data_IF_812081181756
#
_entry.id   IF_812081181756
#
_cell.length_a   1.000
_cell.length_b   1.000
_cell.length_c   1.000
_cell.angle_alpha   90.00
_cell.angle_beta   90.00
_cell.angle_gamma   90.00
#
_symmetry.space_group_name_H-M   'P 1'
#
loop_
_entity.id
_entity.type
_entity.pdbx_description
1 polymer ?
#
# COMPACT_ATOMS: atom_id res chain seq x y z
N UNK A 1 -13.15 -6.32 -3.34
CA UNK A 1 -11.88 -5.58 -3.06
C UNK A 1 -10.74 -6.84 -2.55
N UNK A 2 -9.52 -6.33 -2.07
CA UNK A 2 -8.75 -7.76 -2.31
C UNK A 2 -7.86 -6.94 -1.46
N UNK A 3 -7.06 -7.68 -0.26
CA UNK A 3 -6.37 -7.72 0.70
C UNK A 3 -5.10 -7.75 0.19
N UNK A 4 -4.02 -7.63 0.26
CA UNK A 4 -2.45 -8.05 0.13
C UNK A 4 -1.22 -7.39 1.52
N UNK A 5 -0.09 -8.43 1.79
CA UNK A 5 0.40 -8.08 2.59
C UNK A 5 1.49 -7.19 2.18
N UNK A 6 2.50 -5.98 2.34
CA UNK A 6 3.47 -5.45 1.83
C UNK A 6 4.60 -5.44 2.73
N UNK A 7 5.63 -4.82 2.28
CA UNK A 7 6.54 -4.65 3.04
C UNK A 7 7.38 -3.19 2.78
N UNK A 8 7.28 -2.69 3.50
CA UNK A 8 7.59 -0.78 3.20
C UNK A 8 8.97 -0.69 4.47
N UNK A 9 9.52 -1.17 4.64
CA UNK A 9 10.73 -0.98 5.38
C UNK A 9 12.09 -0.19 5.34
N UNK A 10 11.74 0.33 3.97
CA UNK A 10 12.42 2.01 3.89
C UNK A 10 12.06 2.53 3.57
N UNK A 11 12.64 4.25 3.17
CA UNK A 11 11.87 5.43 2.99
C UNK A 11 11.79 5.30 1.24
N UNK A 12 12.58 4.66 0.77
CA UNK A 12 12.83 4.65 -0.92
C UNK A 12 11.58 3.71 -1.23
N UNK A 13 11.29 2.77 -0.43
CA UNK A 13 10.07 1.56 -0.99
C UNK A 13 8.86 2.67 -0.71
N UNK A 14 9.25 3.50 0.58
CA UNK A 14 7.70 3.99 0.65
C UNK A 14 7.42 5.32 -0.01
N UNK A 15 8.63 5.65 -0.34
CA UNK A 15 8.30 6.87 -1.82
C UNK A 15 7.82 6.72 -3.59
N UNK A 16 8.50 5.17 -3.39
CA UNK A 16 8.52 4.30 -4.94
C UNK A 16 6.74 3.69 -4.95
N UNK A 17 6.48 3.36 -3.46
CA UNK A 17 4.90 2.99 -3.60
C UNK A 17 3.82 4.10 -3.62
N UNK A 18 4.24 4.94 -2.77
CA UNK A 18 2.70 6.06 -2.56
C UNK A 18 2.98 6.97 -4.63
N UNK A 19 4.35 6.86 -4.74
CA UNK A 19 4.50 7.28 -6.38
C UNK A 19 3.45 6.53 -7.24
N UNK A 20 3.60 4.72 -7.24
CA UNK A 20 3.07 3.87 -7.85
C UNK A 20 1.53 3.88 -7.44
N UNK A 21 0.71 3.90 -6.56
CA UNK A 21 -0.55 3.50 -6.29
C UNK A 21 -1.17 5.06 -6.54
N UNK A 22 -0.40 6.48 -6.50
CA UNK A 22 -1.00 7.46 -7.10
C UNK A 22 -1.38 7.29 -8.71
N UNK A 23 -0.96 6.64 -9.52
CA UNK A 23 -1.40 6.64 -10.66
C UNK A 23 -3.14 5.88 -11.07
N UNK A 24 -3.02 5.16 -10.01
CA UNK A 24 -5.10 4.75 -10.09
C UNK A 24 -5.44 5.51 -9.20
N UNK A 25 -7.12 6.07 -9.66
CA UNK A 25 -8.03 6.59 -8.98
C UNK A 25 -8.26 6.20 -7.77
N UNK A 26 -8.21 4.57 -7.51
CA UNK A 26 -9.23 3.55 -6.30
C UNK A 26 -8.14 3.89 -5.41
N UNK A 27 -9.11 3.66 -4.27
CA UNK A 27 -8.78 3.99 -2.80
C UNK A 27 -8.18 2.81 -2.49
N UNK A 28 -6.87 3.18 -1.66
CA UNK A 28 -6.35 2.15 -1.24
C UNK A 28 -5.83 2.41 -0.06
N UNK A 29 -6.03 1.51 1.28
CA UNK A 29 -5.74 1.61 2.74
C UNK A 29 -4.57 0.75 2.93
N UNK A 30 -4.25 1.36 4.07
CA UNK A 30 -3.02 0.23 4.95
C UNK A 30 -3.57 0.15 6.47
N UNK A 31 -3.79 -1.31 6.79
CA UNK A 31 -3.96 -1.73 7.96
C UNK A 31 -2.80 -2.21 9.06
N UNK A 32 -2.65 -1.19 10.26
CA UNK A 32 -1.73 -2.01 10.97
C UNK A 32 -1.91 -1.82 12.27
N UNK A 33 -2.34 -3.30 13.08
CA UNK A 33 -2.89 -3.20 13.98
C UNK A 33 -3.79 -2.92 14.59
N UNK A 34 -4.39 -1.83 14.94
CA UNK A 34 -5.84 -0.59 14.89
C UNK A 34 -5.72 0.22 14.37
N UNK A 35 -4.48 0.85 13.03
CA UNK A 35 -4.89 1.80 12.64
C UNK A 35 -4.90 1.45 11.21
N UNK A 36 -5.96 2.32 10.31
CA UNK A 36 -6.10 2.67 9.19
C UNK A 36 -5.93 3.91 8.50
N UNK A 37 -5.47 3.83 7.73
CA UNK A 37 -4.59 5.12 6.90
C UNK A 37 -4.92 4.86 5.44
N UNK A 38 -5.22 6.20 4.76
CA UNK A 38 -4.89 6.01 3.42
C UNK A 38 -3.42 5.87 2.53
N UNK A 39 -3.55 4.96 2.37
CA UNK A 39 -2.12 4.47 1.84
C UNK A 39 -1.56 5.52 0.74
N UNK A 40 -2.24 6.15 -0.12
CA UNK A 40 -1.92 7.64 -0.55
C UNK A 40 -1.02 8.89 0.46
N UNK A 41 -1.36 8.75 1.83
CA UNK A 41 -0.75 9.40 2.72
C UNK A 41 0.84 9.25 2.97
N UNK A 42 1.37 9.70 2.81
CA UNK A 42 3.28 9.68 2.89
C UNK A 42 3.52 9.77 4.50
N UNK A 43 3.20 10.95 4.63
CA UNK A 43 3.14 11.25 6.11
C UNK A 43 2.43 9.92 7.09
N UNK A 44 1.30 9.62 6.60
CA UNK A 44 0.54 8.74 7.65
C UNK A 44 1.21 7.37 7.78
N UNK A 45 1.82 7.11 6.42
CA UNK A 45 2.46 5.53 6.50
C UNK A 45 4.17 5.87 6.96
N UNK A 46 4.77 6.95 6.99
CA UNK A 46 6.05 7.08 8.21
C UNK A 46 5.55 7.07 9.54
N UNK A 47 4.41 6.99 10.18
CA UNK A 47 3.71 6.97 11.30
C UNK A 47 3.45 5.95 11.75
N UNK A 48 3.38 4.61 10.66
CA UNK A 48 3.27 3.15 11.17
C UNK A 48 4.59 2.49 11.38
N UNK A 49 4.43 1.39 12.12
CA UNK A 49 5.75 0.62 12.62
C UNK A 49 5.92 -0.20 10.94
N UNK A 50 6.78 0.08 10.30
CA UNK A 50 7.19 -0.37 8.91
C UNK A 50 8.20 -1.79 8.96
N UNK A 51 8.63 -2.37 10.40
CA UNK A 51 9.20 -3.04 10.32
C UNK A 51 8.81 -4.50 10.09
N UNK A 52 7.19 -4.19 9.96
CA UNK A 52 6.68 -5.69 9.52
C UNK A 52 5.86 -5.78 9.24
N UNK A 53 5.51 -6.64 8.01
CA UNK A 53 4.48 -6.73 7.07
C UNK A 53 3.46 -5.56 7.57
N UNK A 54 2.87 -5.09 6.61
CA UNK A 54 1.14 -4.16 6.55
C UNK A 54 0.20 -5.10 5.50
N UNK A 55 -0.78 -4.86 5.83
CA UNK A 55 -1.90 -5.33 5.34
C UNK A 55 -2.24 -3.96 4.22
N UNK A 56 -2.51 -4.01 2.99
CA UNK A 56 -2.56 -3.30 1.90
C UNK A 56 -4.22 -3.50 1.68
N UNK A 57 -5.00 -3.00 1.77
CA UNK A 57 -6.69 -3.19 1.13
C UNK A 57 -6.60 -2.57 -0.09
N UNK A 58 -7.03 -3.21 -1.16
CA UNK A 58 -7.35 -2.58 -2.57
C UNK A 58 -8.88 -2.40 -3.21
N UNK A 59 -9.33 -1.08 -3.29
CA UNK A 59 -10.37 -1.13 -3.23
C UNK A 59 -10.88 -1.23 -5.14
N UNK A 60 -10.63 -2.11 -5.60
CA UNK A 60 -10.40 -2.59 -6.88
C UNK A 60 -11.17 -3.31 -7.44
N UNK A 61 -11.81 -3.49 -8.71
CA UNK A 61 -12.59 -4.53 -9.07
C UNK A 61 -11.81 -5.07 -10.64
N UNK A 62 -11.97 -4.00 -11.34
CA UNK A 62 -11.96 -4.50 -13.06
C UNK A 62 -10.07 -3.75 -13.26
N UNK A 63 -9.62 -3.18 -12.89
CA UNK A 63 -8.34 -2.93 -13.27
C UNK A 63 -7.16 -3.58 -11.70
N UNK A 64 -7.76 -4.73 -10.77
CA UNK A 64 -7.42 -5.19 -9.62
C UNK A 64 -5.79 -6.09 -10.58
N UNK A 65 -5.93 -6.83 -11.47
CA UNK A 65 -4.87 -7.42 -11.92
C UNK A 65 -3.58 -6.30 -12.45
N UNK A 66 -4.07 -5.35 -12.77
CA UNK A 66 -3.36 -4.09 -13.04
C UNK A 66 -2.59 -3.81 -11.88
N UNK A 67 -3.47 -3.18 -11.12
CA UNK A 67 -2.69 -3.07 -9.84
C UNK A 67 -1.51 -4.02 -8.84
N UNK A 68 -2.21 -5.39 -8.95
CA UNK A 68 -1.35 -6.21 -8.42
C UNK A 68 0.06 -6.64 -9.26
N UNK A 69 0.17 -6.39 -10.32
CA UNK A 69 1.22 -6.38 -11.21
C UNK A 69 2.22 -5.51 -10.82
N UNK A 70 1.70 -3.83 -10.47
CA UNK A 70 2.67 -3.08 -10.35
C UNK A 70 3.30 -2.97 -8.75
N UNK A 71 2.66 -3.64 -8.06
CA UNK A 71 2.72 -4.00 -6.65
C UNK A 71 3.50 -4.88 -6.11
N UNK A 72 4.26 -5.82 -7.01
CA UNK A 72 4.75 -7.58 -6.73
C UNK A 72 6.02 -6.67 -5.95
N UNK A 73 6.90 -5.93 -6.17
CA UNK A 73 8.04 -5.51 -5.56
C UNK A 73 7.86 -5.31 -4.30
N UNK A 74 6.82 -4.86 -4.09
CA UNK A 74 6.33 -4.41 -2.34
C UNK A 74 5.75 -6.22 -1.49
N UNK A 75 5.01 -6.75 -2.20
CA UNK A 75 4.14 -7.99 -1.71
C UNK A 75 5.43 -8.77 -1.09
N UNK A 76 4.89 -9.37 0.00
CA UNK A 76 5.48 -10.58 0.30
C UNK A 76 5.22 -12.37 0.02
#
# INVERSE_FOLDING_TARGET
MKTVQISLNSIDKVKAFVNDITKFDNDFDLVAGRYVIDAKSIMGIFSLDRSKPIDLSIHAEENLNEILELLKPYMI
#
